data_IF_914914867784
#
_entry.id   IF_914914867784
#
_cell.length_a   1.000
_cell.length_b   1.000
_cell.length_c   1.000
_cell.angle_alpha   90.00
_cell.angle_beta   90.00
_cell.angle_gamma   90.00
#
_symmetry.space_group_name_H-M   'P 1'
#
loop_
_entity.id
_entity.type
_entity.pdbx_description
1 polymer ?
#
# COMPACT_ATOMS: atom_id res chain seq x y z
N UNK A 1 -0.39 -4.34 18.38
CA UNK A 1 -0.26 -5.02 18.93
C UNK A 1 -1.28 -6.01 19.69
N UNK A 2 -1.92 -5.99 20.22
CA UNK A 2 -3.40 -6.42 20.75
C UNK A 2 -4.00 -6.78 19.94
N UNK A 3 -4.64 -5.26 18.95
CA UNK A 3 -5.31 -5.70 18.39
C UNK A 3 -5.26 -6.21 16.71
N UNK A 4 -4.16 -6.97 16.65
CA UNK A 4 -3.54 -7.72 15.70
C UNK A 4 -4.00 -8.93 15.97
N UNK A 5 -3.57 -9.38 17.53
CA UNK A 5 -4.05 -10.78 18.02
C UNK A 5 -5.37 -10.95 18.40
N UNK A 6 -6.07 -9.99 18.37
CA UNK A 6 -7.86 -9.57 18.73
C UNK A 6 -8.37 -10.32 17.48
N UNK A 7 -8.23 -10.05 16.41
CA UNK A 7 -8.10 -9.92 15.24
C UNK A 7 -7.81 -11.69 14.36
N UNK A 8 -6.79 -11.80 14.94
CA UNK A 8 -6.29 -13.44 14.59
C UNK A 8 -7.07 -14.26 15.91
N UNK A 9 -7.19 -13.99 16.18
CA UNK A 9 -8.04 -15.05 17.77
C UNK A 9 -9.09 -15.20 17.29
N UNK A 10 -9.91 -14.42 16.30
CA UNK A 10 -11.07 -14.85 15.81
C UNK A 10 -11.21 -15.80 14.39
N UNK A 11 -9.84 -15.95 14.11
CA UNK A 11 -9.56 -16.47 12.75
C UNK A 11 -9.88 -15.11 11.36
N UNK A 12 -9.91 -13.84 11.55
CA UNK A 12 -9.84 -13.14 10.51
C UNK A 12 -8.59 -12.75 10.38
N UNK A 13 -8.18 -12.20 9.09
CA UNK A 13 -7.41 -11.48 8.32
C UNK A 13 -7.44 -10.39 8.94
N UNK A 14 -6.09 -9.52 9.39
CA UNK A 14 -6.11 -8.08 10.13
C UNK A 14 -5.29 -7.17 8.70
N UNK A 15 -6.79 -6.55 8.11
CA UNK A 15 -5.74 -5.25 7.16
C UNK A 15 -5.09 -4.39 7.86
N UNK A 16 -3.66 -4.21 7.29
CA UNK A 16 -3.03 -2.89 7.96
C UNK A 16 -3.15 -1.68 6.83
N UNK A 17 -3.47 -0.70 6.87
CA UNK A 17 -2.91 0.35 5.61
C UNK A 17 -2.09 1.25 6.68
N UNK A 18 -1.00 1.21 6.15
CA UNK A 18 0.47 1.77 6.30
C UNK A 18 0.98 2.02 5.80
N UNK A 19 1.52 3.64 5.89
CA UNK A 19 2.51 3.68 4.78
C UNK A 19 4.01 3.28 5.24
N UNK A 20 5.27 3.61 4.32
CA UNK A 20 6.43 2.91 4.54
C UNK A 20 7.20 3.45 5.52
N UNK A 21 6.83 4.25 6.97
CA UNK A 21 7.79 4.46 7.86
C UNK A 21 6.98 3.06 9.03
N UNK A 22 5.53 2.95 9.05
CA UNK A 22 4.50 1.87 9.69
C UNK A 22 4.96 0.43 8.90
N UNK A 23 5.38 0.37 7.71
CA UNK A 23 5.99 -0.74 7.25
C UNK A 23 7.48 -1.02 8.17
N UNK A 24 8.06 0.18 8.36
CA UNK A 24 9.52 0.00 8.78
C UNK A 24 9.49 -0.19 10.35
N UNK A 25 8.43 -0.01 10.65
CA UNK A 25 8.60 -0.18 12.64
C UNK A 25 7.60 -1.53 12.57
N UNK A 26 6.75 -2.14 11.64
CA UNK A 26 6.21 -3.33 11.44
C UNK A 26 7.33 -4.54 11.67
N UNK A 27 8.68 -4.16 10.47
CA UNK A 27 9.33 -4.94 10.32
C UNK A 27 10.28 -5.40 11.44
N UNK A 28 10.24 -4.70 12.41
CA UNK A 28 10.99 -4.60 13.92
C UNK A 28 9.81 -5.46 15.18
N UNK A 29 8.81 -6.10 14.40
CA UNK A 29 7.87 -6.94 15.16
C UNK A 29 7.77 -8.41 14.69
N UNK A 30 7.28 -8.84 16.23
CA UNK A 30 7.33 -10.80 15.29
C UNK A 30 6.03 -10.85 15.15
N UNK A 31 5.22 -9.70 14.11
CA UNK A 31 3.72 -10.02 13.79
C UNK A 31 4.22 -10.69 12.07
N UNK A 32 5.29 -10.52 11.30
CA UNK A 32 5.20 -11.14 10.33
C UNK A 32 4.36 -11.14 8.90
N UNK A 33 3.59 -9.88 9.10
CA UNK A 33 2.81 -9.58 7.62
C UNK A 33 3.25 -10.21 6.68
N UNK A 34 1.81 -10.21 5.84
CA UNK A 34 1.91 -10.25 4.52
C UNK A 34 1.97 -8.60 3.99
N UNK A 35 3.82 -8.40 3.67
CA UNK A 35 3.97 -6.83 2.89
C UNK A 35 3.19 -6.85 1.57
N UNK A 36 2.07 -6.10 0.81
CA UNK A 36 1.58 -5.64 -0.22
C UNK A 36 1.91 -3.93 -0.65
N UNK A 37 2.54 -4.02 -1.53
CA UNK A 37 2.67 -3.11 -1.99
C UNK A 37 1.63 -2.51 -3.33
N UNK A 38 0.49 -1.52 -3.25
CA UNK A 38 -0.26 -1.07 -4.08
C UNK A 38 0.29 -0.11 -4.61
N UNK A 39 0.47 0.48 -6.17
CA UNK A 39 1.10 1.47 -6.60
C UNK A 39 0.68 1.73 -8.11
N UNK A 40 0.73 2.86 -8.89
CA UNK A 40 0.00 2.93 -9.66
C UNK A 40 0.83 2.78 -10.55
N UNK A 41 0.16 2.44 -11.98
CA UNK A 41 1.42 2.05 -13.47
C UNK A 41 2.41 3.75 -13.43
N UNK A 42 2.25 5.00 -12.83
CA UNK A 42 3.02 5.89 -12.98
C UNK A 42 2.74 7.37 -11.87
N UNK A 43 3.24 8.24 -12.05
CA UNK A 43 3.26 8.80 -10.80
C UNK A 43 2.05 9.89 -11.98
N UNK A 44 2.39 10.02 -13.62
CA UNK A 44 1.31 11.01 -13.79
C UNK A 44 0.24 10.35 -14.55
N UNK A 45 -0.15 9.11 -13.93
CA UNK A 45 -0.97 8.59 -13.91
C UNK A 45 -2.10 8.45 -12.28
N UNK A 46 -1.22 8.95 -11.93
CA UNK A 46 -1.72 9.32 -10.83
C UNK A 46 -2.27 10.72 -10.35
N UNK A 47 -1.51 11.67 -10.65
CA UNK A 47 -1.52 13.26 -10.43
C UNK A 47 -2.78 13.55 -11.18
N UNK A 48 -2.98 12.60 -12.57
CA UNK A 48 -4.45 12.67 -13.78
C UNK A 48 -5.33 12.34 -12.70
N UNK A 49 -5.43 11.25 -12.14
CA UNK A 49 -6.60 10.52 -11.20
C UNK A 49 -7.17 11.61 -10.15
N UNK A 50 -6.10 12.01 -9.21
CA UNK A 50 -6.21 12.69 -8.09
C UNK A 50 -6.94 14.38 -8.40
N UNK A 51 -6.47 14.55 -9.80
CA UNK A 51 -6.75 16.11 -10.16
C UNK A 51 -8.50 15.90 -11.35
N UNK A 52 -8.69 14.37 -11.86
CA UNK A 52 -9.92 13.95 -11.93
C UNK A 52 -10.87 13.88 -10.57
N UNK A 53 -10.66 14.29 -9.48
CA UNK A 53 -11.55 13.75 -8.08
C UNK A 53 -11.70 15.37 -7.86
N UNK A 54 -11.09 16.39 -8.18
CA UNK A 54 -11.41 17.48 -7.94
C UNK A 54 -11.96 17.46 -6.55
N UNK A 55 -11.39 16.67 -5.58
CA UNK A 55 -11.41 16.69 -3.68
C UNK A 55 -10.25 17.41 -3.10
N UNK A 56 -8.81 17.62 -3.83
CA UNK A 56 -7.68 17.70 -3.53
C UNK A 56 -7.27 19.38 -4.00
N UNK A 57 -6.84 20.25 -2.89
CA UNK A 57 -5.74 21.43 -3.15
C UNK A 57 -4.28 20.79 -3.75
N UNK A 58 -3.91 22.03 -4.63
CA UNK A 58 -2.43 21.72 -5.61
C UNK A 58 -1.56 21.64 -4.25
N UNK A 59 -1.57 22.18 -2.77
CA UNK A 59 -0.32 21.34 -1.94
C UNK A 59 -1.00 20.49 -1.67
N UNK A 60 -1.83 19.81 -1.31
CA UNK A 60 -2.25 18.49 -0.49
C UNK A 60 -2.18 17.45 -1.89
N UNK A 61 -1.82 17.52 -3.05
CA UNK A 61 -2.09 17.21 -4.65
C UNK A 61 -0.45 16.81 -4.36
N UNK A 62 0.46 17.78 -4.44
CA UNK A 62 1.95 17.87 -4.29
C UNK A 62 2.41 16.72 -3.62
N UNK A 63 1.71 17.10 -1.92
CA UNK A 63 2.20 15.90 -1.04
C UNK A 63 2.26 14.68 -1.26
N UNK A 64 1.34 14.39 -1.91
CA UNK A 64 0.72 12.90 -2.20
C UNK A 64 1.26 12.77 -3.37
N UNK A 65 1.89 13.10 -4.33
CA UNK A 65 2.40 12.91 -5.55
C UNK A 65 3.78 12.19 -5.07
N UNK A 66 4.21 13.35 -3.75
CA UNK A 66 5.90 13.25 -3.48
C UNK A 66 5.85 11.65 -2.35
N UNK A 67 5.05 12.15 -1.74
CA UNK A 67 4.66 10.48 -0.89
C UNK A 67 4.63 9.00 -1.65
N UNK A 68 4.07 9.07 -2.69
CA UNK A 68 3.84 8.29 -3.62
C UNK A 68 4.98 7.77 -4.73
N UNK A 69 6.07 8.89 -4.81
CA UNK A 69 6.59 8.82 -5.39
C UNK A 69 8.51 8.31 -4.23
N UNK A 70 8.30 8.38 -3.37
CA UNK A 70 9.05 8.26 -2.39
C UNK A 70 8.36 6.63 -2.13
N UNK A 71 7.60 6.39 -1.94
CA UNK A 71 6.75 4.62 -2.01
C UNK A 71 7.35 4.02 -2.89
N UNK A 72 7.21 5.03 -4.34
CA UNK A 72 7.55 3.91 -5.80
C UNK A 72 9.17 3.32 -5.50
N UNK A 73 9.77 4.28 -4.92
CA UNK A 73 11.72 4.19 -4.98
C UNK A 73 11.52 3.18 -3.82
N UNK A 74 11.15 2.90 -2.69
CA UNK A 74 11.38 2.29 -1.31
C UNK A 74 11.20 1.36 -1.71
N UNK A 75 10.10 0.97 -2.29
CA UNK A 75 9.72 -0.37 -3.46
C UNK A 75 10.16 -1.41 -4.02
N UNK A 76 11.55 -0.26 -4.89
CA UNK A 76 12.62 -1.29 -5.19
C UNK A 76 13.16 -1.98 -4.75
N UNK A 77 13.35 -1.48 -2.64
CA UNK A 77 14.43 -2.06 -2.15
C UNK A 77 14.02 -3.70 -2.31
N UNK A 78 15.32 -4.61 -2.00
CA UNK A 78 14.41 -6.17 -2.08
C UNK A 78 14.64 -6.50 -0.17
N UNK A 79 13.29 -7.10 -0.62
CA UNK A 79 12.96 -7.39 0.88
C UNK A 79 11.90 -6.73 1.43
N UNK A 80 11.44 -5.24 0.62
CA UNK A 80 10.35 -4.50 1.98
C UNK A 80 9.12 -5.08 1.41
N UNK A 81 8.73 -5.34 0.24
CA UNK A 81 7.50 -5.72 -0.16
C UNK A 81 7.77 -7.71 -0.45
N UNK A 82 6.78 -8.15 0.01
CA UNK A 82 6.71 -9.66 -0.60
C UNK A 82 6.31 -9.92 -1.88
N UNK A 83 5.04 -8.52 -2.33
CA UNK A 83 4.43 -8.40 -3.32
C UNK A 83 4.22 -7.07 -3.76
N UNK A 84 4.56 -6.68 -4.94
CA UNK A 84 3.93 -5.31 -5.51
C UNK A 84 2.93 -5.54 -6.91
N UNK A 85 1.42 -4.83 -6.05
CA UNK A 85 0.73 -5.02 -7.37
C UNK A 85 0.62 -3.51 -8.26
N UNK A 86 0.71 -3.45 -9.41
CA UNK A 86 0.76 -2.58 -10.54
C UNK A 86 -1.16 -2.53 -10.91
N UNK A 87 -1.99 -0.86 -10.00
CA UNK A 87 -3.00 -0.68 -9.81
C UNK A 87 -3.30 0.27 -10.95
N UNK A 88 -3.04 -0.68 -12.42
CA UNK A 88 -3.46 0.24 -13.98
C UNK A 88 -5.07 -0.03 -13.75
N UNK A 89 -5.51 -1.41 -13.70
CA UNK A 89 -6.86 -1.83 -13.90
C UNK A 89 -7.29 -2.35 -12.46
N UNK A 90 -8.36 -2.10 -12.05
CA UNK A 90 -8.99 -2.12 -10.42
C UNK A 90 -9.58 -3.54 -11.04
N UNK A 91 -9.95 -4.34 -11.58
CA UNK A 91 -10.51 -5.45 -11.75
C UNK A 91 -9.33 -7.15 -11.38
N UNK A 92 -8.36 -6.37 -12.71
CA UNK A 92 -6.74 -6.86 -12.21
C UNK A 92 -6.14 -7.05 -11.05
N UNK A 93 -5.72 -5.53 -10.61
CA UNK A 93 -5.52 -5.40 -9.31
C UNK A 93 -6.07 -6.44 -7.98
N UNK A 94 -7.18 -6.23 -8.17
CA UNK A 94 -8.06 -7.36 -7.20
C UNK A 94 -7.79 -8.73 -7.02
N UNK A 95 -8.11 -9.01 -8.27
CA UNK A 95 -7.68 -10.70 -8.35
C UNK A 95 -6.03 -10.73 -7.74
N UNK A 96 -5.39 -10.22 -8.51
CA UNK A 96 -3.70 -10.16 -7.91
C UNK A 96 -3.22 -10.43 -6.25
N UNK A 97 -4.67 -9.17 -5.73
CA UNK A 97 -4.42 -9.33 -3.99
C UNK A 97 -5.41 -10.47 -3.37
N UNK A 98 -6.62 -10.96 -4.20
CA UNK A 98 -7.29 -12.00 -3.55
C UNK A 98 -6.46 -13.28 -3.44
N UNK A 99 -5.43 -13.24 -5.16
CA UNK A 99 -4.98 -14.76 -5.05
C UNK A 99 -3.48 -14.39 -4.01
N UNK A 100 -2.88 -13.35 -3.40
CA UNK A 100 -2.21 -13.17 -2.47
C UNK A 100 -3.14 -13.54 -0.70
N UNK A 101 -4.24 -13.73 -1.10
CA UNK A 101 -4.97 -13.93 0.63
C UNK A 101 -5.50 -15.07 0.67
N UNK A 102 -5.28 -16.27 -0.59
CA UNK A 102 -6.25 -17.39 -0.93
C UNK A 102 -5.01 -18.58 -0.35
#
# INVERSE_FOLDING_TARGET
>A
KASVEDVQAQNLICILDVDIQGVKNIKKTDLNPIYVSIQPPSIEILEKRLRDRQTETEESLQKRLEAARLDMELSKEPGIFDIVIINDDLEEAYEKLKEVLT
#
